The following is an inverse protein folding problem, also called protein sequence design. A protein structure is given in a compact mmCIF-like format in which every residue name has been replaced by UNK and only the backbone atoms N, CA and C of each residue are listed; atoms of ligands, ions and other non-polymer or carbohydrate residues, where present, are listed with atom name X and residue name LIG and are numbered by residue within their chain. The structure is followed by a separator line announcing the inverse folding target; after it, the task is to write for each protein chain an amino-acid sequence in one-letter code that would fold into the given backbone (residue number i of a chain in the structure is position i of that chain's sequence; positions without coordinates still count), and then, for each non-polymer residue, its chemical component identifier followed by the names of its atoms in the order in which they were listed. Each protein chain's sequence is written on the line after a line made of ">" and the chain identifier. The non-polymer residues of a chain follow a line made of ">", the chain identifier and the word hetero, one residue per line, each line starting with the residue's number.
data_IF_748860609540
#
_entry.id   IF_748860609540
#
_cell.length_a   1.000
_cell.length_b   1.000
_cell.length_c   1.000
_cell.angle_alpha   90.00
_cell.angle_beta   90.00
_cell.angle_gamma   90.00
#
_symmetry.space_group_name_H-M   'P 1'
#
loop_
_entity.id
_entity.type
_entity.pdbx_description
1 polymer ?
#
# COMPACT_ATOMS: atom_id res chain seq x y z
N UNK A 1 5.08 -1.88 14.81
CA UNK A 1 3.86 -0.84 15.40
C UNK A 1 3.75 -0.89 16.70
N UNK A 2 3.96 0.37 17.29
CA UNK A 2 3.55 0.48 19.09
C UNK A 2 2.13 0.45 19.39
N UNK A 3 1.85 0.22 19.85
CA UNK A 3 0.31 -0.27 20.63
C UNK A 3 -0.67 0.50 21.46
N UNK A 4 -0.07 1.93 21.91
CA UNK A 4 -0.46 2.71 22.41
C UNK A 4 -1.94 3.35 21.78
N UNK A 5 -2.33 3.43 20.73
CA UNK A 5 -3.71 3.39 20.07
C UNK A 5 -4.52 2.37 19.82
N UNK A 6 -3.35 1.75 18.58
CA UNK A 6 -3.78 0.82 17.69
C UNK A 6 -4.56 -0.45 18.92
N UNK A 7 -5.71 -0.70 18.30
CA UNK A 7 -6.39 -1.89 18.64
C UNK A 7 -6.95 -2.56 17.57
N UNK A 8 -8.28 -3.84 17.92
CA UNK A 8 -8.59 -4.92 16.97
C UNK A 8 -9.42 -4.17 15.62
N UNK A 9 -9.74 -2.73 15.86
CA UNK A 9 -10.98 -2.04 14.82
C UNK A 9 -9.91 -1.69 13.90
N UNK A 10 -8.58 -0.94 13.83
CA UNK A 10 -8.02 -0.29 13.11
C UNK A 10 -6.52 -0.96 12.94
N UNK A 11 -6.34 -2.15 13.83
CA UNK A 11 -5.42 -2.15 13.44
C UNK A 11 -4.88 -2.72 11.89
N UNK A 12 -5.42 -3.22 11.11
CA UNK A 12 -5.49 -3.53 9.65
C UNK A 12 -5.00 -2.16 8.86
N UNK A 13 -6.08 -1.15 9.07
CA UNK A 13 -5.79 0.20 8.40
C UNK A 13 -4.74 0.76 8.58
N UNK A 14 -4.25 0.36 9.94
CA UNK A 14 -3.01 1.33 10.22
C UNK A 14 -1.52 0.08 9.26
N UNK A 15 -1.53 -0.93 9.47
CA UNK A 15 -0.42 -1.57 8.94
C UNK A 15 -0.58 -1.88 7.70
N UNK A 16 -1.40 -1.95 6.97
CA UNK A 16 -1.88 -2.41 5.58
C UNK A 16 -2.21 -0.98 4.57
N UNK A 17 -1.27 -0.86 3.55
CA UNK A 17 -0.91 -1.97 2.34
C UNK A 17 0.63 -1.02 3.13
N UNK A 18 1.01 -0.17 4.51
CA UNK A 18 2.23 0.18 4.46
C UNK A 18 3.32 -0.92 4.70
N UNK A 19 2.85 -1.93 5.49
CA UNK A 19 4.18 -3.04 5.78
C UNK A 19 4.71 -3.80 4.34
N UNK A 20 3.11 -4.01 3.63
CA UNK A 20 4.00 -4.37 2.29
C UNK A 20 4.78 -3.92 1.75
N UNK A 21 5.64 -2.74 1.68
CA UNK A 21 6.38 -1.81 1.16
C UNK A 21 7.94 -2.26 1.63
N UNK A 22 7.67 -2.41 3.24
CA UNK A 22 8.77 -2.87 3.81
C UNK A 22 8.64 -4.76 3.49
N UNK A 23 7.85 -5.37 2.89
CA UNK A 23 8.03 -6.63 2.83
C UNK A 23 8.49 -7.17 1.36
N UNK A 24 8.56 -5.96 0.34
CA UNK A 24 9.25 -5.88 -1.05
C UNK A 24 10.70 -5.82 -0.71
N UNK A 25 10.97 -4.43 0.02
CA UNK A 25 12.67 -4.51 -0.17
C UNK A 25 12.57 -5.50 0.64
N UNK A 26 12.22 -6.30 1.93
CA UNK A 26 13.49 -7.42 2.47
C UNK A 26 13.49 -8.69 1.92
N UNK A 27 12.33 -8.60 0.51
CA UNK A 27 12.04 -9.87 -0.32
C UNK A 27 12.79 -9.82 -1.34
N UNK A 28 13.32 -9.03 -2.50
CA UNK A 28 13.83 -8.81 -3.17
C UNK A 28 14.99 -8.12 -3.22
N UNK A 29 14.77 -7.47 -2.14
CA UNK A 29 16.32 -6.37 -1.93
C UNK A 29 15.95 -4.72 -2.39
N UNK A 30 17.07 -4.15 -1.68
CA UNK A 30 17.00 -2.24 -2.07
C UNK A 30 16.80 -2.09 -3.76
N UNK A 31 16.33 -0.97 -4.24
CA UNK A 31 17.05 -0.49 -5.38
C UNK A 31 15.66 -0.35 -6.88
N UNK A 32 14.53 -0.57 -5.76
CA UNK A 32 13.17 -0.77 -6.89
C UNK A 32 12.91 0.89 -7.33
N UNK A 33 12.74 1.23 -8.14
CA UNK A 33 11.86 2.35 -8.66
C UNK A 33 10.40 2.25 -7.87
N UNK A 34 10.05 3.99 -7.30
CA UNK A 34 8.97 4.23 -6.40
C UNK A 34 7.78 4.32 -7.10
N UNK A 35 8.53 4.57 -8.60
CA UNK A 35 7.26 4.99 -9.79
C UNK A 35 7.04 3.69 -10.40
N UNK A 36 7.51 2.78 -10.65
CA UNK A 36 7.21 0.80 -10.95
C UNK A 36 6.19 0.17 -9.54
N UNK A 37 6.70 0.55 -8.58
CA UNK A 37 6.47 -0.11 -7.37
C UNK A 37 4.74 0.40 -6.90
N UNK A 38 4.23 1.58 -7.18
CA UNK A 38 3.53 1.79 -6.80
C UNK A 38 1.93 1.81 -7.40
N UNK A 39 1.87 1.42 -8.72
CA UNK A 39 0.69 0.78 -9.28
C UNK A 39 0.97 -1.02 -8.61
N UNK A 40 1.50 -1.26 -8.58
CA UNK A 40 1.82 -2.86 -7.54
C UNK A 40 1.16 -2.56 -6.36
N UNK A 41 1.54 -1.53 -5.50
CA UNK A 41 0.80 -1.31 -4.16
C UNK A 41 -0.40 -1.38 -4.01
N UNK A 42 -1.02 -0.16 -5.35
CA UNK A 42 -2.69 -0.36 -5.07
C UNK A 42 -3.15 -1.71 -5.55
N UNK A 43 -2.76 -2.25 -6.34
CA UNK A 43 -3.24 -3.46 -7.02
C UNK A 43 -3.18 -4.70 -5.22
N UNK A 44 -2.28 -4.46 -5.02
CA UNK A 44 -2.05 -5.29 -3.55
C UNK A 44 -3.41 -4.84 -2.75
N UNK A 45 -3.39 -3.47 -2.34
CA UNK A 45 -4.36 -3.21 -1.03
C UNK A 45 -5.81 -3.63 -1.55
N UNK A 46 -5.92 -3.42 -2.77
CA UNK A 46 -7.53 -4.38 -3.55
C UNK A 46 -7.08 -5.93 -3.14
N UNK A 47 -6.18 -6.44 -3.29
CA UNK A 47 -6.23 -8.16 -3.17
C UNK A 47 -6.34 -7.96 -1.54
N UNK A 48 -5.78 -7.26 -0.76
CA UNK A 48 -6.17 -7.22 0.90
C UNK A 48 -7.42 -6.84 1.18
N UNK A 49 -8.07 -6.33 0.60
CA UNK A 49 -9.27 -5.61 0.98
C UNK A 49 -10.50 -7.39 0.47
N UNK A 50 -9.97 -7.37 -0.84
CA UNK A 50 -11.09 -9.05 -1.42
C UNK A 50 -10.61 -10.01 -0.40
N UNK A 51 -9.63 -9.95 0.58
CA UNK A 51 -9.64 -11.23 1.42
C UNK A 51 -10.29 -11.07 3.07
N UNK A 52 -10.65 -10.04 2.95
CA UNK A 52 -10.86 -9.42 4.18
C UNK A 52 -9.91 -8.41 5.25
N UNK A 53 -8.92 -8.23 4.65
CA UNK A 53 -7.95 -7.44 5.62
C UNK A 53 -8.35 -5.66 5.67
N UNK A 54 -8.60 -4.90 5.91
CA UNK A 54 -8.76 -3.63 5.61
C UNK A 54 -7.99 -3.02 5.61
N UNK A 55 -7.00 -2.87 5.11
CA UNK A 55 -6.04 -2.01 4.27
C UNK A 55 -6.86 -0.47 3.97
N UNK A 56 -5.81 0.69 4.46
CA UNK A 56 -5.87 1.67 4.36
C UNK A 56 -6.10 2.20 2.74
N UNK A 57 -7.11 2.85 1.58
CA UNK A 57 -6.88 3.76 0.59
C UNK A 57 -5.68 4.17 0.75
N UNK A 58 -4.92 4.08 -0.52
CA UNK A 58 -3.58 5.36 -0.92
C UNK A 58 -4.18 6.48 -1.62
N UNK A 59 -4.70 6.19 -2.87
CA UNK A 59 -5.04 6.96 -3.59
C UNK A 59 -6.80 7.19 -4.04
N UNK A 60 -7.02 7.80 -4.42
CA UNK A 60 -8.53 7.97 -4.76
C UNK A 60 -8.44 7.07 -5.97
N UNK A 61 -9.51 6.30 -6.33
CA UNK A 61 -9.49 4.98 -7.19
C UNK A 61 -9.52 4.91 -8.60
N UNK A 62 -9.72 6.81 -9.16
CA UNK A 62 -9.46 7.26 -10.36
C UNK A 62 -7.70 7.43 -11.01
N UNK A 63 -6.48 7.49 -9.74
CA UNK A 63 -5.60 7.36 -10.11
C UNK A 63 -5.03 5.81 -9.87
N UNK A 64 -5.82 4.87 -9.92
CA UNK A 64 -5.08 3.37 -9.92
C UNK A 64 -5.72 2.56 -11.38
N UNK A 65 -6.62 3.51 -11.83
CA UNK A 65 -7.04 2.83 -13.54
C UNK A 65 -6.41 4.10 -14.11
N UNK A 66 -5.63 4.76 -14.06
CA UNK A 66 -4.69 5.81 -14.91
C UNK A 66 -3.12 5.97 -13.91
N UNK A 67 -2.12 5.17 -14.62
CA UNK A 67 -0.83 4.44 -14.11
C UNK A 67 -0.32 6.27 -14.08
N UNK A 68 0.51 6.72 -13.61
CA UNK A 68 1.44 7.99 -13.92
C UNK A 68 0.83 9.50 -13.44
N UNK A 69 -0.39 8.97 -14.00
CA UNK A 69 -1.29 10.53 -13.78
C UNK A 69 -1.35 11.15 -12.45
N UNK A 70 -0.81 10.66 -11.32
CA UNK A 70 -0.63 11.09 -10.13
C UNK A 70 0.81 11.53 -9.79
N UNK A 71 1.92 11.16 -10.84
CA UNK A 71 3.30 11.78 -10.60
C UNK A 71 2.85 13.59 -10.31
N UNK A 72 3.82 13.70 -9.23
CA UNK A 72 4.02 15.15 -8.88
C UNK A 72 4.92 15.58 -10.05
N UNK A 73 5.87 14.98 -10.95
CA UNK A 73 7.03 15.44 -11.50
C UNK A 73 6.97 14.88 -12.72
N UNK A 74 5.51 14.89 -13.29
CA UNK A 74 5.41 14.21 -14.60
C UNK A 74 5.61 15.89 -15.55
#
# INVERSE_FOLDING_TARGET
>A
LWTERPGPQNLDSIVWPRAATSAEVFWSGPGGNVSVALPHLHELGYRFRNRGVQATALPPEWYTLRPYACDFSA
#
